data_IF_591685915566
#
_entry.id   IF_591685915566
#
_cell.length_a   1.000
_cell.length_b   1.000
_cell.length_c   1.000
_cell.angle_alpha   90.00
_cell.angle_beta   90.00
_cell.angle_gamma   90.00
#
_symmetry.space_group_name_H-M   'P 1'
#
loop_
_entity.id
_entity.type
_entity.pdbx_description
1 polymer ?
#
# COMPACT_ATOMS: atom_id res chain seq x y z
N UNK A 1 3.08 -17.50 20.57
CA UNK A 1 2.89 -18.00 19.80
C UNK A 1 3.32 -17.36 18.64
N UNK A 2 4.80 -16.96 17.64
CA UNK A 2 4.99 -16.59 17.09
C UNK A 2 4.05 -16.38 15.41
N UNK A 3 4.18 -14.88 15.67
CA UNK A 3 3.13 -14.88 14.14
C UNK A 3 3.92 -15.26 12.72
N UNK A 4 3.64 -16.06 12.00
CA UNK A 4 3.96 -16.38 10.67
C UNK A 4 3.10 -15.98 9.52
N UNK A 5 3.09 -16.15 8.60
CA UNK A 5 2.23 -15.21 7.35
C UNK A 5 0.64 -15.90 7.37
N UNK A 6 0.74 -16.63 7.53
CA UNK A 6 -1.13 -17.39 7.57
C UNK A 6 -1.56 -16.91 9.15
N UNK A 7 -0.98 -16.90 10.49
CA UNK A 7 -1.20 -16.62 11.53
C UNK A 7 -1.54 -15.15 11.52
N UNK A 8 -1.30 -13.99 10.92
CA UNK A 8 -0.75 -12.68 10.81
C UNK A 8 -1.85 -12.29 8.96
N UNK A 9 -2.87 -13.43 8.79
CA UNK A 9 -3.21 -12.80 7.75
C UNK A 9 -2.91 -12.34 6.29
N UNK A 10 -1.47 -12.53 6.14
CA UNK A 10 -0.84 -12.10 4.74
C UNK A 10 -1.81 -13.76 3.95
N UNK A 11 -1.10 -14.98 4.30
CA UNK A 11 -1.52 -16.28 3.15
C UNK A 11 -2.98 -16.75 3.68
N UNK A 12 -4.18 -17.06 3.36
CA UNK A 12 -5.36 -17.66 3.80
C UNK A 12 -4.73 -19.09 2.84
N UNK A 13 -4.82 -20.05 3.89
CA UNK A 13 -4.48 -22.00 3.56
C UNK A 13 -5.01 -22.33 2.52
N UNK A 14 -6.64 -21.70 2.24
CA UNK A 14 -7.81 -21.97 2.04
C UNK A 14 -8.20 -21.03 0.50
N UNK A 15 -7.07 -20.28 0.07
CA UNK A 15 -6.93 -19.91 -0.88
C UNK A 15 -5.60 -20.34 -1.44
N UNK A 16 -5.05 -21.52 -1.05
CA UNK A 16 -4.06 -22.10 -1.91
C UNK A 16 -4.37 -23.07 -3.05
N UNK A 17 -3.81 -22.83 -3.92
CA UNK A 17 -4.03 -23.51 -5.43
C UNK A 17 -3.90 -24.81 -5.04
N UNK A 18 -4.86 -25.90 -4.87
CA UNK A 18 -4.76 -27.51 -4.38
C UNK A 18 -3.91 -27.85 -5.33
N UNK A 19 -4.17 -28.11 -6.72
CA UNK A 19 -3.53 -28.80 -7.50
C UNK A 19 -2.35 -28.55 -7.15
N UNK A 20 -1.42 -27.48 -7.21
CA UNK A 20 0.08 -27.41 -7.51
C UNK A 20 0.44 -27.62 -5.84
N UNK A 21 -0.63 -27.36 -4.56
CA UNK A 21 0.25 -28.04 -3.19
C UNK A 21 0.20 -29.47 -3.93
N UNK A 22 -0.83 -30.07 -4.23
CA UNK A 22 -0.91 -31.84 -4.38
C UNK A 22 0.41 -31.99 -5.63
N UNK A 23 0.79 -31.43 -6.16
CA UNK A 23 1.88 -31.78 -6.83
C UNK A 23 3.10 -32.10 -5.96
N UNK A 24 3.16 -30.25 -5.47
CA UNK A 24 4.49 -30.24 -4.47
C UNK A 24 4.71 -30.76 -3.19
N UNK A 25 3.21 -31.61 -2.85
CA UNK A 25 3.40 -32.54 -1.53
C UNK A 25 3.70 -33.93 -1.98
N UNK A 26 3.42 -34.18 -3.82
CA UNK A 26 3.70 -35.51 -4.30
C UNK A 26 5.37 -35.60 -4.27
N UNK A 27 5.88 -34.50 -4.71
CA UNK A 27 7.24 -34.31 -5.26
C UNK A 27 7.97 -34.51 -3.75
N UNK A 28 7.67 -33.61 -2.67
CA UNK A 28 8.46 -33.54 -1.06
C UNK A 28 8.03 -35.37 -0.62
N UNK A 29 6.88 -35.66 -0.55
CA UNK A 29 6.51 -36.97 -0.14
C UNK A 29 7.36 -38.50 -1.18
N UNK A 30 7.95 -37.81 -2.10
CA UNK A 30 8.48 -38.95 -3.39
C UNK A 30 7.54 -39.84 -3.79
N UNK A 31 6.26 -39.18 -3.89
CA UNK A 31 5.05 -40.70 -4.45
C UNK A 31 4.57 -40.45 -5.77
N UNK A 32 3.92 -40.96 -6.55
CA UNK A 32 3.04 -40.73 -7.25
C UNK A 32 1.67 -39.87 -6.96
N UNK A 33 1.29 -38.97 -7.84
CA UNK A 33 -0.03 -37.76 -7.96
C UNK A 33 -1.20 -38.92 -7.29
N UNK A 34 -1.38 -40.00 -7.90
CA UNK A 34 -2.30 -41.17 -7.78
C UNK A 34 -2.20 -41.85 -6.63
N UNK A 35 -1.21 -42.08 -5.25
CA UNK A 35 -1.35 -42.15 -4.02
C UNK A 35 -1.64 -41.28 -3.17
N UNK A 36 -1.94 -40.13 -3.53
CA UNK A 36 -2.49 -38.97 -2.36
C UNK A 36 -4.09 -39.23 -3.03
N UNK A 37 -4.34 -39.94 -1.94
CA UNK A 37 -5.96 -39.71 -1.83
C UNK A 37 -6.74 -38.40 -1.40
N UNK A 38 -6.25 -37.39 -0.48
CA UNK A 38 -7.33 -36.53 -0.34
C UNK A 38 -6.33 -35.42 0.65
N UNK A 39 -6.51 -34.11 -0.01
CA UNK A 39 -5.51 -33.37 0.75
C UNK A 39 -6.15 -32.18 1.55
N UNK A 40 -5.34 -31.58 2.43
CA UNK A 40 -6.41 -30.43 3.07
C UNK A 40 -5.07 -29.38 4.02
N UNK A 41 -5.75 -27.80 3.12
CA UNK A 41 -4.68 -26.87 4.01
C UNK A 41 -5.41 -26.24 5.04
N UNK A 42 -4.59 -26.57 6.17
CA UNK A 42 -5.30 -26.29 7.63
C UNK A 42 -4.32 -25.27 7.79
N UNK A 43 -4.42 -24.36 9.04
CA UNK A 43 -3.97 -23.09 9.88
C UNK A 43 -2.42 -23.20 10.25
N UNK A 44 -2.11 -24.55 9.94
CA UNK A 44 -0.91 -24.80 10.65
C UNK A 44 0.29 -25.72 9.85
N UNK A 45 -0.39 -26.80 8.89
CA UNK A 45 -0.10 -27.98 8.67
C UNK A 45 -0.99 -28.28 7.21
N UNK A 46 -0.32 -29.13 6.67
CA UNK A 46 -1.69 -29.59 5.23
C UNK A 46 -1.46 -31.21 5.88
N UNK A 47 -3.02 -31.70 5.66
CA UNK A 47 -3.09 -32.95 5.74
C UNK A 47 -3.49 -33.75 4.72
N UNK A 48 -2.62 -34.67 5.12
CA UNK A 48 -2.43 -35.52 3.52
C UNK A 48 -2.93 -37.09 4.12
N UNK A 49 -4.17 -37.77 3.02
CA UNK A 49 -4.33 -39.16 3.06
C UNK A 49 -3.58 -39.70 2.12
N UNK A 50 -3.01 -40.60 2.01
CA UNK A 50 -2.67 -42.00 1.29
C UNK A 50 -3.33 -43.10 1.16
N UNK A 51 -3.88 -43.38 -0.14
CA UNK A 51 -4.36 -44.37 -0.74
C UNK A 51 -4.09 -45.62 0.47
N UNK A 52 -2.64 -46.43 0.24
CA UNK A 52 -2.42 -47.46 1.05
C UNK A 52 -1.83 -47.41 2.33
N UNK A 53 -1.56 -46.22 2.66
CA UNK A 53 -1.13 -46.10 4.14
C UNK A 53 -1.76 -44.86 5.09
N UNK A 54 -1.11 -44.78 6.17
CA UNK A 54 -1.62 -43.42 6.80
C UNK A 54 -1.58 -41.98 6.23
N UNK A 55 -2.30 -41.41 7.25
CA UNK A 55 -2.59 -40.16 7.12
C UNK A 55 -0.95 -38.99 7.33
N UNK A 56 -0.47 -38.22 6.70
CA UNK A 56 1.06 -37.47 7.20
C UNK A 56 0.58 -36.42 7.39
N UNK A 57 1.36 -35.48 8.16
CA UNK A 57 1.02 -33.83 8.04
C UNK A 57 2.31 -33.27 7.90
N UNK A 58 2.26 -31.99 6.77
CA UNK A 58 3.54 -32.15 6.08
C UNK A 58 3.26 -30.13 6.58
N UNK A 59 4.35 -29.66 7.22
CA UNK A 59 4.94 -28.39 7.00
C UNK A 59 4.75 -27.70 6.16
N UNK A 60 3.76 -26.53 5.79
CA UNK A 60 4.05 -25.20 5.02
C UNK A 60 5.86 -25.21 4.36
N UNK A 61 6.19 -24.36 4.97
CA UNK A 61 7.80 -24.52 5.24
C UNK A 61 9.07 -25.69 4.59
N UNK A 62 8.22 -26.71 4.46
CA UNK A 62 8.59 -27.69 3.49
C UNK A 62 8.17 -27.54 2.01
N UNK A 63 7.44 -26.48 1.60
CA UNK A 63 6.78 -27.04 0.39
C UNK A 63 7.52 -25.51 -0.48
N UNK A 64 8.10 -25.42 -1.67
CA UNK A 64 8.34 -24.49 -2.67
C UNK A 64 7.12 -23.23 -2.48
N UNK A 65 5.76 -23.54 -2.49
CA UNK A 65 4.87 -22.81 -2.65
C UNK A 65 5.01 -21.79 -1.29
N UNK A 66 5.56 -22.29 -0.32
CA UNK A 66 5.92 -21.24 0.89
C UNK A 66 6.79 -19.72 0.57
N UNK A 67 7.72 -20.04 -0.07
CA UNK A 67 8.49 -19.44 -0.51
C UNK A 67 8.05 -18.15 -1.37
N UNK A 68 7.08 -19.07 -2.72
CA UNK A 68 6.44 -18.33 -3.42
C UNK A 68 5.24 -17.52 -3.29
N UNK A 69 4.59 -17.81 -2.09
CA UNK A 69 3.31 -17.19 -1.78
C UNK A 69 4.42 -15.86 -0.43
N UNK A 70 5.01 -16.04 -0.32
CA UNK A 70 5.98 -14.91 0.56
C UNK A 70 6.41 -14.01 -0.22
N UNK A 71 7.12 -14.10 -1.84
CA UNK A 71 7.05 -13.28 -2.62
C UNK A 71 6.16 -12.38 -3.11
N UNK A 72 5.17 -13.25 -3.50
CA UNK A 72 3.61 -12.65 -4.24
C UNK A 72 3.18 -11.59 -2.86
N UNK A 73 3.22 -11.51 -1.60
CA UNK A 73 2.86 -10.79 -0.37
C UNK A 73 4.19 -9.92 -0.27
N UNK A 74 4.97 -9.79 -0.49
CA UNK A 74 5.86 -8.66 -0.52
C UNK A 74 5.80 -7.71 -1.67
N UNK A 75 5.18 -8.39 -2.68
CA UNK A 75 5.07 -7.64 -4.51
C UNK A 75 4.11 -6.81 -3.60
N UNK A 76 2.93 -7.37 -3.29
CA UNK A 76 1.64 -6.18 -3.02
C UNK A 76 1.84 -5.88 -2.69
N UNK A 77 3.05 -5.03 -1.07
CA UNK A 77 2.78 -4.47 -0.47
C UNK A 77 3.11 -2.45 -1.67
N UNK A 78 2.06 -1.74 -0.84
CA UNK A 78 1.90 -0.49 -1.77
C UNK A 78 2.82 0.42 -1.21
N UNK A 79 2.50 0.03 0.20
CA UNK A 79 3.22 1.56 1.41
C UNK A 79 4.40 0.77 2.39
N UNK A 80 5.17 1.78 2.31
CA UNK A 80 6.06 1.38 3.63
C UNK A 80 5.63 0.95 4.36
N UNK A 81 4.62 1.30 5.41
CA UNK A 81 3.99 0.81 6.45
C UNK A 81 3.87 -0.65 6.32
N UNK A 82 3.15 -0.81 5.24
CA UNK A 82 2.52 -2.19 5.19
C UNK A 82 3.56 -3.08 4.62
N UNK A 83 4.97 -3.01 4.04
CA UNK A 83 5.97 -3.77 4.16
C UNK A 83 6.77 -4.01 5.31
N UNK A 84 7.20 -2.60 6.14
CA UNK A 84 7.57 -2.87 7.14
C UNK A 84 6.93 -3.67 8.50
N UNK A 85 5.43 -4.03 8.49
CA UNK A 85 4.84 -4.74 9.37
C UNK A 85 5.17 -6.33 8.91
N UNK A 86 5.18 -6.56 7.40
CA UNK A 86 5.39 -8.00 6.64
C UNK A 86 7.18 -7.96 7.17
N UNK A 87 7.95 -7.29 7.20
CA UNK A 87 9.14 -7.65 7.16
C UNK A 87 9.20 -8.21 8.50
N UNK A 88 8.33 -7.60 9.85
CA UNK A 88 8.43 -7.94 11.40
C UNK A 88 8.03 -10.00 10.89
N UNK A 89 7.17 -10.33 10.62
CA UNK A 89 6.57 -11.57 10.31
C UNK A 89 7.84 -12.23 9.49
N UNK A 90 8.46 -11.84 8.75
CA UNK A 90 9.02 -12.25 7.66
C UNK A 90 10.57 -12.59 7.98
N UNK A 91 10.95 -11.74 9.57
CA UNK A 91 12.09 -11.85 10.41
C UNK A 91 11.58 -13.20 11.53
N UNK A 92 10.88 -13.24 11.53
CA UNK A 92 10.34 -14.65 12.36
C UNK A 92 10.48 -16.21 11.74
N UNK A 93 10.26 -15.90 10.54
CA UNK A 93 10.10 -17.13 9.75
C UNK A 93 11.31 -16.92 8.85
N UNK A 94 12.37 -16.02 9.04
CA UNK A 94 13.99 -16.16 8.86
C UNK A 94 14.38 -16.91 9.96
N UNK A 95 14.48 -16.50 11.01
CA UNK A 95 14.77 -17.20 12.31
C UNK A 95 14.73 -18.49 12.74
N UNK A 96 13.75 -18.75 12.17
CA UNK A 96 12.88 -20.26 11.91
C UNK A 96 13.76 -21.20 11.16
N UNK A 97 13.95 -20.63 9.71
CA UNK A 97 14.93 -21.10 9.10
C UNK A 97 16.57 -21.47 9.23
N UNK A 98 16.85 -20.33 9.47
CA UNK A 98 18.57 -20.10 10.26
C UNK A 98 18.73 -20.95 11.09
N UNK A 99 17.94 -21.66 12.26
CA UNK A 99 17.45 -22.27 13.73
C UNK A 99 17.42 -23.73 12.91
N UNK A 100 17.16 -23.90 11.48
CA UNK A 100 17.01 -25.40 10.80
C UNK A 100 18.36 -25.44 9.95
N UNK A 101 19.29 -24.91 9.68
CA UNK A 101 20.45 -24.97 8.99
C UNK A 101 19.77 -24.60 7.48
N UNK A 102 18.90 -24.18 6.97
CA UNK A 102 18.66 -23.32 5.91
C UNK A 102 18.14 -21.98 5.54
N UNK A 103 19.09 -21.08 5.99
CA UNK A 103 19.40 -19.91 5.55
C UNK A 103 19.06 -19.33 4.48
N UNK A 104 19.62 -19.83 3.54
CA UNK A 104 19.33 -19.90 1.84
C UNK A 104 18.04 -19.96 1.33
N UNK A 105 17.25 -20.64 2.31
CA UNK A 105 15.62 -21.06 1.26
C UNK A 105 15.04 -19.71 1.33
N UNK A 106 15.60 -18.77 2.38
CA UNK A 106 14.46 -17.60 2.36
C UNK A 106 15.46 -16.55 1.68
N UNK A 107 16.62 -16.85 0.90
CA UNK A 107 17.23 -16.03 0.08
C UNK A 107 15.93 -15.36 -1.31
N UNK A 108 14.86 -15.86 -1.72
CA UNK A 108 14.62 -14.66 -2.51
C UNK A 108 13.30 -13.91 -1.87
N UNK A 109 13.22 -14.28 -0.69
CA UNK A 109 12.66 -13.02 0.06
C UNK A 109 13.20 -11.81 0.33
N UNK A 110 14.48 -12.07 0.51
CA UNK A 110 15.57 -10.76 1.06
C UNK A 110 15.73 -10.07 -0.20
N UNK A 111 15.47 -10.76 -1.40
CA UNK A 111 15.99 -10.06 -2.30
C UNK A 111 14.72 -9.80 -3.38
N UNK A 112 13.46 -9.80 -2.91
CA UNK A 112 12.45 -9.18 -3.27
C UNK A 112 11.46 -8.25 -2.55
N UNK A 113 12.35 -8.65 -1.16
CA UNK A 113 11.92 -7.45 -0.22
C UNK A 113 13.29 -5.86 -0.80
N UNK A 114 14.34 -6.13 -0.66
CA UNK A 114 15.11 -5.29 -1.51
C UNK A 114 14.71 -4.45 -2.68
N UNK A 115 14.38 -4.96 -3.55
CA UNK A 115 13.49 -4.72 -4.38
C UNK A 115 12.09 -3.90 -4.15
N UNK A 116 11.07 -4.92 -3.54
CA UNK A 116 10.33 -3.71 -3.60
C UNK A 116 10.21 -2.54 -2.48
N UNK A 117 11.19 -2.24 -1.56
CA UNK A 117 11.29 -1.34 -0.82
C UNK A 117 12.31 -0.06 -1.64
N UNK A 118 12.91 -0.80 -2.71
CA UNK A 118 13.64 0.57 -3.33
C UNK A 118 12.48 0.94 -3.63
N UNK A 119 11.70 -0.05 -5.22
CA UNK A 119 10.71 0.60 -5.64
C UNK A 119 9.45 1.52 -4.82
N UNK A 120 9.08 1.32 -3.84
CA UNK A 120 8.12 2.02 -2.88
C UNK A 120 8.91 3.66 -2.55
N UNK A 121 10.38 3.41 -2.12
CA UNK A 121 11.13 4.65 -2.01
C UNK A 121 11.24 5.57 -3.48
N UNK A 122 11.24 5.31 -3.98
CA UNK A 122 11.06 6.03 -5.54
C UNK A 122 10.21 6.74 -5.99
N UNK A 123 8.96 5.84 -5.90
CA UNK A 123 7.74 5.97 -6.07
C UNK A 123 7.15 7.25 -4.89
N UNK A 124 7.75 7.46 -3.61
CA UNK A 124 7.49 8.55 -2.44
C UNK A 124 8.20 9.54 -3.30
N UNK A 125 9.55 9.31 -3.55
CA UNK A 125 10.41 10.53 -3.93
C UNK A 125 9.51 10.83 -4.87
N UNK A 126 9.07 10.01 -5.96
CA UNK A 126 8.23 11.45 -7.21
C UNK A 126 7.12 12.04 -6.38
N UNK A 127 6.01 11.25 -5.82
CA UNK A 127 5.38 12.13 -5.24
C UNK A 127 5.22 12.69 -4.01
N UNK A 128 5.98 12.77 -3.31
CA UNK A 128 5.92 13.75 -2.44
C UNK A 128 6.18 15.66 -2.53
N UNK A 129 7.08 15.71 -3.87
CA UNK A 129 6.37 17.35 -4.36
C UNK A 129 5.68 17.81 -5.12
N UNK A 130 5.11 16.41 -5.74
CA UNK A 130 3.61 16.73 -5.99
C UNK A 130 2.81 17.30 -5.00
N UNK A 131 2.05 16.06 -3.97
CA UNK A 131 1.96 16.21 -2.89
C UNK A 131 2.11 17.96 -2.37
N UNK A 132 2.93 18.30 -2.06
CA UNK A 132 3.39 18.96 -1.34
C UNK A 132 3.26 20.41 -2.35
N UNK A 133 3.10 20.10 -3.86
CA UNK A 133 2.73 21.35 -4.70
C UNK A 133 1.28 21.62 -4.23
N UNK A 134 0.50 20.69 -4.14
CA UNK A 134 -1.11 20.61 -3.98
C UNK A 134 -1.40 20.62 -2.58
N UNK A 135 -0.71 20.35 -1.80
CA UNK A 135 -0.98 21.23 -0.52
C UNK A 135 -0.78 22.65 -0.19
N UNK A 136 0.80 23.17 -0.68
CA UNK A 136 0.99 24.46 -1.36
C UNK A 136 0.11 25.35 -1.42
N UNK A 137 -0.77 24.40 -2.80
CA UNK A 137 -1.91 25.54 -3.28
C UNK A 137 -3.33 25.31 -2.70
N UNK A 138 -3.43 24.45 -1.68
CA UNK A 138 -4.62 24.69 -1.05
C UNK A 138 -4.37 25.46 0.39
N UNK A 139 -3.16 25.72 0.83
CA UNK A 139 -2.78 26.47 1.97
C UNK A 139 -2.83 28.09 1.07
N UNK A 140 -2.55 28.19 0.10
CA UNK A 140 -2.12 29.91 -0.53
C UNK A 140 -4.06 30.08 -0.84
N UNK A 141 -4.81 29.32 -1.29
CA UNK A 141 -6.43 29.39 -1.49
C UNK A 141 -6.82 29.74 0.19
N UNK A 142 -6.63 28.88 0.91
CA UNK A 142 -7.10 29.56 2.50
C UNK A 142 -6.35 30.45 3.16
N UNK A 143 -5.56 30.70 2.44
CA UNK A 143 -4.77 32.31 3.42
C UNK A 143 -5.40 33.08 2.45
N UNK A 144 -5.85 33.22 1.23
CA UNK A 144 -6.77 34.19 0.19
C UNK A 144 -8.19 34.18 1.03
N UNK A 145 -8.27 32.97 0.97
CA UNK A 145 -10.27 32.97 1.64
C UNK A 145 -10.09 33.62 3.31
N UNK A 146 -9.66 34.19 3.74
CA UNK A 146 -9.67 34.73 4.74
C UNK A 146 -8.69 35.74 4.76
N UNK A 147 -8.07 36.59 3.52
CA UNK A 147 -7.68 37.88 3.41
C UNK A 147 -9.04 38.65 2.56
N UNK A 148 -9.95 37.90 2.01
CA UNK A 148 -10.79 38.09 0.91
C UNK A 148 -12.00 38.45 2.22
N UNK A 149 -12.26 37.42 2.83
CA UNK A 149 -13.12 37.56 3.91
C UNK A 149 -12.92 38.92 5.01
N UNK A 150 -11.71 39.53 4.54
CA UNK A 150 -11.64 40.55 5.97
C UNK A 150 -11.89 41.87 4.89
N UNK A 151 -11.73 41.96 3.29
CA UNK A 151 -11.90 42.79 2.71
C UNK A 151 -13.61 43.57 2.56
N UNK A 152 -13.19 45.16 2.70
CA UNK A 152 -15.07 45.51 2.85
C UNK A 152 -14.91 46.42 1.82
N UNK A 153 -14.84 46.87 1.16
CA UNK A 153 -14.43 47.43 -0.01
C UNK A 153 -13.64 47.14 -1.70
N UNK A 154 -14.68 47.71 -2.32
CA UNK A 154 -13.49 47.26 -3.86
C UNK A 154 -12.54 47.95 -4.19
N UNK A 155 -12.26 49.07 -3.48
CA UNK A 155 -10.82 49.92 -3.45
C UNK A 155 -9.86 48.18 -3.05
N UNK A 156 -10.45 48.03 -1.77
CA UNK A 156 -8.98 46.68 -1.78
C UNK A 156 -9.00 45.60 -1.92
N UNK A 157 -10.27 45.18 -2.67
CA UNK A 157 -10.38 44.33 -3.20
C UNK A 157 -9.03 44.30 -4.62
N UNK A 158 -9.82 45.41 -5.41
CA UNK A 158 -8.92 45.41 -6.80
C UNK A 158 -7.62 45.86 -6.33
N UNK A 159 -6.71 46.07 -5.24
CA UNK A 159 -5.61 46.57 -4.81
C UNK A 159 -4.76 45.41 -4.78
N UNK A 160 -5.72 43.80 -4.26
CA UNK A 160 -5.57 42.58 -4.10
C UNK A 160 -5.41 41.99 -5.30
N UNK A 161 -5.92 41.89 -6.11
CA UNK A 161 -5.94 41.77 -7.85
C UNK A 161 -4.66 41.42 -7.91
N UNK A 162 -3.66 42.22 -8.29
CA UNK A 162 -2.31 41.99 -9.18
C UNK A 162 -1.69 41.07 -7.64
N UNK A 163 -1.43 41.06 -6.75
CA UNK A 163 -0.92 40.00 -6.32
C UNK A 163 -1.62 38.29 -6.23
N UNK A 164 -2.88 38.11 -6.18
CA UNK A 164 -3.53 36.94 -6.33
C UNK A 164 -3.19 36.85 -7.88
N UNK A 165 -2.90 37.41 -9.05
CA UNK A 165 -2.56 37.04 -10.05
C UNK A 165 -1.33 36.78 -10.56
N UNK A 166 -0.44 37.17 -9.68
CA UNK A 166 1.39 36.83 -9.68
C UNK A 166 1.02 35.50 -9.13
N UNK A 167 0.70 35.09 -7.81
CA UNK A 167 0.49 34.30 -7.16
C UNK A 167 0.21 32.89 -7.70
N UNK A 168 -0.88 33.36 -8.52
CA UNK A 168 -1.62 32.14 -9.12
C UNK A 168 -0.96 31.24 -10.20
N UNK A 169 0.13 31.92 -10.89
CA UNK A 169 0.56 31.60 -12.08
C UNK A 169 1.93 30.19 -11.27
N UNK A 170 1.55 30.19 -10.07
CA UNK A 170 2.81 29.07 -9.18
C UNK A 170 1.87 27.99 -9.41
N UNK A 171 0.27 28.17 -9.12
CA UNK A 171 -0.45 27.06 -9.13
C UNK A 171 -1.58 27.08 -9.98
N UNK A 172 -0.89 27.40 -11.94
CA UNK A 172 -1.67 27.17 -12.63
C UNK A 172 -2.08 25.96 -12.99
N UNK A 173 -1.18 24.31 -12.80
CA UNK A 173 -1.28 23.69 -12.72
C UNK A 173 -1.93 22.54 -12.25
N UNK A 174 -3.21 23.58 -11.21
CA UNK A 174 -4.13 22.82 -10.21
C UNK A 174 -5.67 23.11 -10.86
N UNK A 175 -5.88 23.30 -11.39
CA UNK A 175 -7.24 23.56 -11.76
C UNK A 175 -8.22 23.47 -10.65
N UNK A 176 -8.39 22.82 -9.89
CA UNK A 176 -9.56 22.73 -8.72
C UNK A 176 -9.36 24.19 -7.74
N UNK A 177 -7.95 24.22 -7.56
CA UNK A 177 -7.26 25.66 -6.34
C UNK A 177 -7.71 26.54 -7.41
N UNK A 178 -7.52 26.64 -8.71
CA UNK A 178 -7.43 27.68 -9.61
C UNK A 178 -9.17 28.04 -10.05
N UNK A 179 -9.94 27.31 -9.88
CA UNK A 179 -11.11 27.66 -9.96
C UNK A 179 -12.01 27.69 -8.75
N UNK A 180 -11.42 27.37 -7.62
CA UNK A 180 -12.32 27.85 -6.45
C UNK A 180 -11.50 28.98 -5.77
N UNK A 181 -10.79 29.71 -5.99
CA UNK A 181 -9.83 30.71 -5.96
C UNK A 181 -10.84 31.98 -7.18
N UNK A 182 -11.44 31.56 -8.25
CA UNK A 182 -12.30 32.48 -8.97
C UNK A 182 -13.39 32.46 -8.26
N UNK A 183 -13.97 31.68 -8.11
CA UNK A 183 -15.45 31.27 -7.57
C UNK A 183 -15.20 32.43 -6.05
N UNK A 184 -14.28 32.00 -5.26
CA UNK A 184 -13.85 32.79 -4.16
C UNK A 184 -14.21 34.48 -4.65
N UNK A 185 -13.51 34.55 -5.47
CA UNK A 185 -13.45 36.39 -5.85
C UNK A 185 -14.70 36.85 -6.56
N UNK A 186 -15.41 35.68 -7.28
CA UNK A 186 -16.18 36.46 -7.38
C UNK A 186 -17.72 36.70 -6.77
N UNK A 187 -17.76 35.33 -5.94
CA UNK A 187 -18.48 35.72 -4.25
C UNK A 187 -18.31 37.05 -3.95
N UNK A 188 -17.07 37.14 -3.73
CA UNK A 188 -16.95 38.33 -2.29
C UNK A 188 -17.19 39.64 -3.07
N UNK A 189 -16.72 39.98 -4.54
CA UNK A 189 -17.41 40.63 -5.21
C UNK A 189 -19.01 40.86 -5.10
N UNK A 190 -19.67 40.04 -5.36
CA UNK A 190 -20.74 40.17 -5.29
C UNK A 190 -21.48 40.64 -3.65
N UNK A 191 -20.57 39.94 -2.30
CA UNK A 191 -21.25 40.05 -1.31
C UNK A 191 -21.07 41.91 -0.94
N UNK A 192 -20.19 42.18 -1.40
CA UNK A 192 -19.60 43.96 -1.70
C UNK A 192 -20.70 44.38 -2.16
N UNK A 193 -20.93 44.67 -3.26
CA UNK A 193 -22.16 44.62 -4.59
C UNK A 193 -23.56 44.87 -3.64
N UNK A 194 -24.31 43.89 -2.97
CA UNK A 194 -25.20 43.37 -2.31
C UNK A 194 -25.27 44.10 -1.17
N UNK A 195 -24.26 44.63 -0.45
CA UNK A 195 -24.44 44.95 0.71
C UNK A 195 -24.50 47.13 0.79
N UNK A 196 -23.63 47.36 -0.67
CA UNK A 196 -23.52 48.90 -0.77
C UNK A 196 -25.09 49.14 -1.38
N UNK A 197 -25.49 47.78 -2.08
CA UNK A 197 -27.44 47.91 -2.87
C UNK A 197 -28.29 47.85 -1.38
N UNK A 198 -28.21 47.55 -0.27
CA UNK A 198 -28.73 47.38 0.83
C UNK A 198 -28.63 48.79 2.03
N UNK A 199 -27.56 49.14 1.47
CA UNK A 199 -27.37 50.41 2.74
C UNK A 199 -27.78 51.90 2.51
#
# INVERSE_FOLDING_TARGET
MSQNLITAGFIDPGQLPIDQVRQQVATFLKVSLNQIDRIECWQHQIWVKLVESRAKFISYRSLPLWIEQGIAVIKRCTSRPSLDQLGEILRSERDWYDEHDKPQAVQPWRDAWAQQAQHLREEEERTLPIRAHQQAGSEWYSAWQQVLYCCRDFTGLERLAPEIRQQSQEFADLPEVMQAMQQLWNQRWQELKDAIASA
#
